data_IF_516837697131
#
_entry.id   IF_516837697131
#
_cell.length_a   1.000
_cell.length_b   1.000
_cell.length_c   1.000
_cell.angle_alpha   90.00
_cell.angle_beta   90.00
_cell.angle_gamma   90.00
#
_symmetry.space_group_name_H-M   'P 1'
#
loop_
_entity.id
_entity.type
_entity.pdbx_description
1 polymer ?
#
# COMPACT_ATOMS: atom_id res chain seq x y z
N UNK A 1 18.47 22.79 3.05
CA UNK A 1 17.29 22.39 2.87
C UNK A 1 16.75 20.94 3.37
N UNK A 2 16.88 20.71 4.68
CA UNK A 2 16.98 19.88 5.94
C UNK A 2 15.36 20.37 6.79
N UNK A 3 14.80 21.83 6.55
CA UNK A 3 13.99 22.36 7.32
C UNK A 3 12.46 21.61 7.11
N UNK A 4 12.19 21.12 5.77
CA UNK A 4 10.76 21.21 5.47
C UNK A 4 10.12 20.01 5.38
N UNK A 5 11.35 18.60 5.66
CA UNK A 5 10.56 17.27 6.20
C UNK A 5 9.60 17.16 7.01
N UNK A 6 10.51 17.62 7.97
CA UNK A 6 9.90 17.62 9.56
C UNK A 6 8.43 18.50 9.65
N UNK A 7 7.95 19.48 8.69
CA UNK A 7 6.74 20.11 9.14
C UNK A 7 5.41 19.24 8.70
N UNK A 8 5.93 18.50 7.49
CA UNK A 8 4.83 17.27 6.13
C UNK A 8 4.44 16.35 7.13
N UNK A 9 5.77 16.11 8.22
CA UNK A 9 5.70 14.83 8.97
C UNK A 9 4.58 15.06 9.98
N UNK A 10 5.02 16.06 10.85
CA UNK A 10 4.33 16.67 12.00
C UNK A 10 2.87 16.75 11.79
N UNK A 11 2.16 17.43 10.75
CA UNK A 11 0.97 17.54 9.83
C UNK A 11 0.29 16.10 9.74
N UNK A 12 0.85 15.61 9.38
CA UNK A 12 0.51 13.82 9.24
C UNK A 12 0.31 13.39 10.06
N UNK A 13 0.94 13.49 11.67
CA UNK A 13 0.57 12.88 13.20
C UNK A 13 -0.25 13.91 13.15
N UNK A 14 -0.58 14.67 13.66
CA UNK A 14 -1.68 15.60 13.94
C UNK A 14 -2.87 15.23 13.37
N UNK A 15 -2.68 14.85 11.78
CA UNK A 15 -4.23 14.96 11.08
C UNK A 15 -4.27 13.17 11.88
N UNK A 16 -4.03 12.05 11.68
CA UNK A 16 -3.65 11.15 12.29
C UNK A 16 -4.25 11.01 13.77
N UNK A 17 -3.57 11.47 15.02
CA UNK A 17 -4.14 12.02 16.35
C UNK A 17 -5.32 12.71 15.93
N UNK A 18 -5.82 13.25 15.48
CA UNK A 18 -7.13 13.96 15.54
C UNK A 18 -8.47 12.68 14.78
N UNK A 19 -7.65 12.49 13.72
CA UNK A 19 -8.93 11.44 12.67
C UNK A 19 -8.05 10.02 12.46
N UNK A 20 -7.77 8.81 13.56
CA UNK A 20 -7.24 7.97 13.43
C UNK A 20 -7.95 6.70 12.19
N UNK A 21 -7.46 6.00 11.40
CA UNK A 21 -7.83 5.23 10.75
C UNK A 21 -7.05 3.83 9.72
N UNK A 22 -7.62 2.86 9.60
CA UNK A 22 -8.30 2.65 9.79
C UNK A 22 -9.27 2.91 11.05
N UNK A 23 -10.88 2.85 11.16
CA UNK A 23 -11.85 2.62 12.30
C UNK A 23 -12.08 1.77 12.98
N UNK A 24 -11.98 1.87 13.98
CA UNK A 24 -12.13 0.36 15.07
C UNK A 24 -13.50 -0.30 14.55
N UNK A 25 -14.50 0.04 14.31
CA UNK A 25 -15.59 -0.54 13.64
C UNK A 25 -15.58 -1.37 13.00
N UNK A 26 -14.52 -0.99 11.94
CA UNK A 26 -13.92 -2.04 10.96
C UNK A 26 -13.95 -2.90 10.82
N UNK A 27 -14.91 -4.07 10.41
CA UNK A 27 -14.83 -5.53 10.38
C UNK A 27 -13.63 -6.25 9.90
N UNK A 28 -13.25 -7.32 10.43
CA UNK A 28 -12.20 -8.15 9.82
C UNK A 28 -12.22 -8.73 8.41
N UNK A 29 -13.49 -9.25 8.03
CA UNK A 29 -14.02 -9.24 6.37
C UNK A 29 -12.99 -8.30 5.38
N UNK A 30 -13.22 -7.07 6.11
CA UNK A 30 -13.55 -5.53 5.32
C UNK A 30 -11.46 -5.48 5.59
N UNK A 31 -10.91 -5.63 6.64
CA UNK A 31 -9.50 -5.95 6.37
C UNK A 31 -8.54 -7.00 6.24
N UNK A 32 -9.00 -8.50 5.54
CA UNK A 32 -8.46 -9.35 5.28
C UNK A 32 -7.67 -9.55 3.48
N UNK A 33 -7.59 -8.20 3.21
CA UNK A 33 -6.91 -7.50 2.21
C UNK A 33 -5.33 -7.81 2.10
N UNK A 34 -4.86 -8.05 3.36
CA UNK A 34 -3.25 -8.04 3.86
C UNK A 34 -3.15 -9.64 3.84
N UNK A 35 -4.13 -10.18 4.91
CA UNK A 35 -3.79 -11.70 4.98
C UNK A 35 -3.66 -12.56 3.62
N UNK A 36 -5.28 -12.21 2.45
CA UNK A 36 -5.18 -12.83 1.54
C UNK A 36 -3.83 -12.48 0.63
N UNK A 37 -3.54 -10.96 0.42
CA UNK A 37 -1.94 -10.84 -0.28
C UNK A 37 -1.28 -11.72 0.22
N UNK A 38 -1.36 -11.98 1.47
CA UNK A 38 0.34 -12.86 2.29
C UNK A 38 0.07 -14.54 2.15
N UNK A 39 -1.10 -14.54 1.74
CA UNK A 39 -1.51 -15.85 1.42
C UNK A 39 -1.53 -16.60 -0.16
N UNK A 40 -1.71 -15.70 -0.79
CA UNK A 40 -1.77 -15.76 -2.60
C UNK A 40 -0.26 -15.97 -2.70
N UNK A 41 0.81 -14.86 -1.74
CA UNK A 41 2.22 -15.20 -2.24
C UNK A 41 2.90 -16.02 -1.33
N UNK A 42 1.99 -16.83 -0.42
CA UNK A 42 2.78 -18.24 0.20
C UNK A 42 2.31 -19.38 -0.83
N UNK A 43 1.51 -19.55 -1.43
CA UNK A 43 0.68 -20.32 -2.24
C UNK A 43 1.15 -20.17 -4.10
N UNK A 44 1.45 -19.50 -3.99
CA UNK A 44 1.87 -19.59 -5.45
C UNK A 44 3.79 -19.16 -5.11
N UNK A 45 4.46 -18.88 -4.32
CA UNK A 45 5.62 -19.58 -3.88
C UNK A 45 6.04 -21.09 -3.34
N UNK A 46 4.69 -21.70 -3.25
CA UNK A 46 5.19 -22.98 -2.45
C UNK A 46 5.60 -23.28 -1.19
N UNK A 47 5.97 -21.41 -0.46
CA UNK A 47 6.48 -21.69 0.99
C UNK A 47 5.66 -21.71 2.04
N UNK A 48 6.02 -21.45 3.19
CA UNK A 48 5.01 -21.55 4.31
C UNK A 48 6.02 -20.50 5.39
N UNK A 49 4.92 -19.58 5.92
CA UNK A 49 5.31 -18.78 7.12
C UNK A 49 5.14 -19.24 8.01
N UNK A 50 6.66 -19.57 8.85
CA UNK A 50 6.55 -20.06 10.02
C UNK A 50 8.31 -19.13 10.23
N UNK A 51 8.57 -18.73 11.77
CA UNK A 51 9.51 -18.35 12.51
C UNK A 51 9.67 -17.26 11.22
N UNK A 52 8.83 -16.45 10.85
CA UNK A 52 9.13 -15.28 10.06
C UNK A 52 9.07 -14.12 11.11
N UNK A 53 9.85 -13.05 10.69
CA UNK A 53 9.88 -11.36 11.39
C UNK A 53 9.02 -10.68 10.97
N UNK A 54 7.87 -10.23 10.83
CA UNK A 54 7.30 -9.45 10.23
C UNK A 54 7.42 -8.07 10.82
N UNK A 55 7.31 -6.53 9.89
CA UNK A 55 7.61 -5.26 10.17
C UNK A 55 6.26 -4.88 9.69
N UNK A 56 5.10 -4.12 10.36
CA UNK A 56 4.28 -3.73 9.56
C UNK A 56 4.59 -1.79 9.76
N UNK A 57 4.87 -1.62 8.80
CA UNK A 57 5.29 -0.13 8.81
C UNK A 57 3.92 1.05 8.49
N UNK A 58 3.61 1.90 9.32
CA UNK A 58 2.59 2.37 9.49
C UNK A 58 1.42 1.59 9.61
N UNK A 59 1.16 0.61 10.40
CA UNK A 59 -0.08 -0.35 11.10
C UNK A 59 -1.07 0.66 11.35
N UNK A 60 -1.16 1.57 11.64
CA UNK A 60 -2.35 2.33 11.81
C UNK A 60 -3.00 1.68 13.09
N UNK A 61 -4.55 1.26 12.85
CA UNK A 61 -5.21 1.04 14.30
C UNK A 61 -5.09 -0.70 14.52
N UNK A 62 -4.31 -1.12 13.47
CA UNK A 62 -3.91 -2.65 13.83
C UNK A 62 -4.72 -3.65 13.03
N UNK A 63 -5.74 -3.42 12.51
CA UNK A 63 -7.08 -4.30 12.08
C UNK A 63 -5.98 -5.39 10.90
N UNK A 64 -5.31 -4.32 10.08
CA UNK A 64 -4.73 -5.32 8.98
C UNK A 64 -3.84 -6.51 9.79
N UNK A 65 -2.71 -5.85 10.30
CA UNK A 65 -1.99 -6.84 10.91
C UNK A 65 -2.49 -7.33 12.12
N UNK A 66 -3.25 -7.48 12.43
CA UNK A 66 -3.46 -8.13 13.68
C UNK A 66 -4.66 -9.65 13.40
N UNK A 67 -5.26 -9.39 12.33
CA UNK A 67 -5.70 -10.59 11.20
C UNK A 67 -4.66 -11.21 10.84
N UNK A 68 -3.43 -10.86 10.40
CA UNK A 68 -2.26 -11.49 10.23
C UNK A 68 -1.45 -12.51 11.30
N UNK A 69 -1.61 -11.53 12.10
CA UNK A 69 -0.84 -12.06 13.18
C UNK A 69 -1.84 -13.37 14.00
N UNK A 70 -2.83 -13.17 13.52
CA UNK A 70 -3.53 -14.13 14.29
C UNK A 70 -3.76 -15.71 13.11
N UNK A 71 -3.53 -15.48 12.13
CA UNK A 71 -3.35 -16.05 11.53
C UNK A 71 -2.40 -16.82 11.43
N UNK A 72 -1.11 -16.14 10.93
CA UNK A 72 0.35 -16.65 11.48
C UNK A 72 0.97 -17.01 12.54
N UNK A 73 0.45 -17.48 13.46
CA UNK A 73 0.68 -17.52 14.95
C UNK A 73 2.15 -17.59 15.37
N UNK A 74 2.91 -18.57 14.68
CA UNK A 74 4.01 -18.57 14.67
C UNK A 74 5.24 -18.15 14.04
N UNK A 75 4.73 -16.67 13.84
CA UNK A 75 5.85 -15.82 13.34
C UNK A 75 5.68 -14.39 14.53
N UNK A 76 6.77 -13.46 13.75
CA UNK A 76 6.65 -12.19 14.95
C UNK A 76 6.38 -11.23 14.24
N UNK A 77 5.52 -10.45 14.92
CA UNK A 77 5.22 -8.76 14.59
C UNK A 77 5.62 -7.93 15.05
N UNK A 78 6.17 -6.84 14.96
CA UNK A 78 6.31 -5.45 15.18
C UNK A 78 5.16 -4.30 14.05
N UNK A 79 4.32 -4.05 14.40
CA UNK A 79 3.67 -2.65 14.25
C UNK A 79 4.28 -1.25 14.81
N UNK A 80 4.59 -0.40 13.30
CA UNK A 80 5.17 0.94 13.72
C UNK A 80 4.11 1.86 13.43
N UNK A 81 3.69 3.06 13.89
CA UNK A 81 2.93 4.06 13.25
C UNK A 81 3.62 5.50 13.95
N UNK A 82 3.03 6.22 13.44
CA UNK A 82 3.48 7.93 13.58
C UNK A 82 3.01 8.12 14.70
N UNK A 83 1.02 8.06 14.58
CA UNK A 83 0.20 8.31 15.26
C UNK A 83 0.19 7.65 16.51
N UNK A 84 0.15 8.17 17.90
CA UNK A 84 0.02 7.23 19.44
C UNK A 84 -1.52 6.82 19.34
N UNK A 85 -2.34 7.56 18.91
CA UNK A 85 -3.71 7.42 18.85
C UNK A 85 -4.05 6.03 17.79
N UNK A 86 -3.70 5.87 16.98
CA UNK A 86 -3.69 4.84 16.24
C UNK A 86 -2.97 3.58 16.81
N UNK A 87 -1.92 3.72 17.71
CA UNK A 87 -1.16 2.64 18.25
C UNK A 87 -2.16 2.29 19.64
N UNK A 88 -3.08 3.13 20.29
CA UNK A 88 -4.14 3.05 21.34
C UNK A 88 -4.68 1.57 20.85
N UNK A 89 -5.74 1.82 19.55
CA UNK A 89 -6.55 1.47 19.05
C UNK A 89 -6.02 0.46 18.85
N UNK A 90 -4.80 0.07 18.36
CA UNK A 90 -4.09 -1.13 17.85
C UNK A 90 -4.26 -2.32 18.97
N UNK A 91 -3.21 -1.62 20.17
CA UNK A 91 -3.24 -2.39 21.59
C UNK A 91 -4.58 -3.16 22.00
N UNK A 92 -5.37 -2.11 22.08
CA UNK A 92 -7.04 -2.55 22.41
C UNK A 92 -7.32 -3.62 21.18
N UNK A 93 -7.44 -3.86 20.33
CA UNK A 93 -7.63 -4.63 19.31
C UNK A 93 -6.67 -6.75 19.27
N UNK A 94 -5.24 -5.35 20.09
CA UNK A 94 -4.40 -6.73 20.27
C UNK A 94 -4.82 -7.54 21.35
N UNK A 95 -5.51 -7.08 22.46
CA UNK A 95 -6.15 -7.27 23.83
C UNK A 95 -7.29 -8.12 23.60
N UNK A 96 -8.05 -7.49 22.68
CA UNK A 96 -9.33 -8.14 21.92
C UNK A 96 -8.89 -9.46 21.77
N UNK A 97 -8.32 -9.88 20.94
CA UNK A 97 -8.08 -11.09 20.18
C UNK A 97 -7.08 -11.37 20.99
N UNK A 98 -6.41 -11.51 21.96
CA UNK A 98 -5.72 -12.23 22.69
C UNK A 98 -4.02 -12.36 21.94
N UNK A 99 -3.48 -11.44 21.59
CA UNK A 99 -2.52 -12.05 20.53
C UNK A 99 -1.18 -11.62 21.39
N UNK A 100 -0.03 -12.76 21.44
CA UNK A 100 0.64 -12.23 21.84
C UNK A 100 1.96 -12.01 20.88
N UNK A 101 1.70 -12.63 19.83
CA UNK A 101 3.04 -12.68 18.95
C UNK A 101 3.48 -11.28 17.82
N UNK A 102 2.53 -9.79 18.60
CA UNK A 102 2.73 -8.44 17.92
C UNK A 102 3.14 -7.49 19.32
N UNK A 103 3.63 -6.82 18.45
CA UNK A 103 3.92 -5.36 19.27
C UNK A 103 3.99 -4.28 18.80
N UNK A 104 3.56 -3.02 19.21
CA UNK A 104 3.28 -1.34 18.53
C UNK A 104 4.41 -0.63 18.80
N UNK A 105 4.62 0.10 18.55
CA UNK A 105 5.98 1.12 18.60
C UNK A 105 5.82 2.11 17.88
N UNK A 106 5.76 3.30 18.82
CA UNK A 106 5.54 5.01 17.86
C UNK A 106 7.60 4.48 17.01
N UNK A 107 7.07 4.83 15.73
CA UNK A 107 8.50 5.38 15.63
C UNK A 107 7.94 6.23 13.85
N UNK A 108 8.73 7.25 13.95
CA UNK A 108 8.65 8.19 12.04
C UNK A 108 9.58 7.26 11.40
N UNK A 109 8.89 7.06 10.17
CA UNK A 109 9.73 6.11 8.94
C UNK A 109 10.90 7.36 8.42
N UNK A 110 10.92 8.32 8.52
CA UNK A 110 11.44 9.57 8.38
C UNK A 110 12.58 9.56 9.15
N UNK A 111 12.86 9.05 10.20
CA UNK A 111 14.16 8.83 11.33
C UNK A 111 14.44 7.38 11.01
N UNK A 112 15.93 7.37 11.63
CA UNK A 112 17.04 5.75 11.13
C UNK A 112 16.46 5.54 12.05
N UNK A 113 15.61 4.14 11.44
CA UNK A 113 14.91 3.13 12.39
C UNK A 113 15.62 1.47 12.83
N UNK A 114 16.80 1.73 12.12
CA UNK A 114 17.86 0.48 11.89
C UNK A 114 18.27 -0.21 13.67
N UNK A 115 17.83 0.26 14.42
CA UNK A 115 17.58 -0.27 16.18
C UNK A 115 16.53 -1.04 16.08
N UNK A 116 15.60 -1.25 15.15
CA UNK A 116 14.58 -1.56 15.44
C UNK A 116 14.96 -3.44 15.70
N UNK A 117 16.10 -3.64 14.63
CA UNK A 117 16.51 -5.29 14.22
C UNK A 117 16.12 -5.32 12.76
N UNK A 118 16.19 -7.02 12.27
CA UNK A 118 16.26 -7.13 10.82
C UNK A 118 14.96 -8.08 11.10
N UNK A 119 13.76 -7.82 9.74
CA UNK A 119 12.70 -8.59 9.69
C UNK A 119 13.11 -9.11 8.24
N UNK A 120 12.26 -10.58 8.28
CA UNK A 120 12.18 -10.96 6.88
C UNK A 120 11.37 -10.78 6.11
N UNK A 121 10.18 -10.40 6.58
CA UNK A 121 9.00 -9.25 5.71
C UNK A 121 9.10 -8.21 6.10
N UNK A 122 8.94 -7.08 5.36
CA UNK A 122 8.24 -5.85 5.76
C UNK A 122 7.36 -5.59 4.72
N UNK A 123 5.68 -5.08 5.40
CA UNK A 123 4.95 -4.45 4.82
C UNK A 123 4.70 -3.19 5.44
N UNK A 124 4.51 -2.36 3.75
CA UNK A 124 4.34 -0.59 3.96
C UNK A 124 3.11 -0.82 3.04
N UNK A 125 1.64 -0.82 3.61
CA UNK A 125 0.65 -1.22 3.21
C UNK A 125 -0.09 0.25 3.16
N UNK A 126 -0.27 1.54 2.37
CA UNK A 126 -0.82 2.56 2.35
C UNK A 126 0.17 4.24 2.88
N UNK A 127 1.22 3.99 3.11
CA UNK A 127 1.78 4.54 3.84
C UNK A 127 2.94 5.72 2.92
N UNK A 128 3.67 4.72 2.32
CA UNK A 128 5.09 5.57 1.69
C UNK A 128 4.52 6.85 0.81
N UNK A 129 3.20 6.90 -0.09
CA UNK A 129 2.88 7.54 -0.62
C UNK A 129 2.13 9.25 0.54
N UNK A 130 2.37 9.53 1.69
CA UNK A 130 1.80 10.16 2.62
C UNK A 130 2.89 10.87 3.21
N UNK A 131 4.56 10.19 2.74
CA UNK A 131 5.52 10.38 3.57
C UNK A 131 6.15 12.20 2.49
N UNK A 132 6.91 12.54 3.30
CA UNK A 132 7.21 13.87 2.54
C UNK A 132 8.24 13.70 1.95
N UNK A 133 9.30 12.49 1.96
CA UNK A 133 10.15 11.96 0.81
C UNK A 133 9.88 10.38 0.84
N UNK A 134 8.92 10.16 0.22
CA UNK A 134 8.99 8.90 0.14
C UNK A 134 10.15 7.72 -0.26
N UNK A 135 11.31 8.14 -0.57
CA UNK A 135 12.67 7.56 -1.20
C UNK A 135 13.57 7.22 -0.03
N UNK A 136 13.74 8.50 0.54
CA UNK A 136 13.95 8.47 2.38
C UNK A 136 13.69 7.54 3.44
N UNK A 137 12.11 7.35 3.02
CA UNK A 137 11.27 6.06 4.01
C UNK A 137 11.41 4.71 3.20
N UNK A 138 11.67 4.41 2.68
CA UNK A 138 11.91 3.23 1.93
C UNK A 138 13.53 3.04 2.32
N UNK A 139 14.29 4.00 1.96
CA UNK A 139 15.96 3.95 2.52
C UNK A 139 15.74 3.08 3.78
N UNK A 140 15.19 4.13 4.59
CA UNK A 140 14.89 3.85 6.26
C UNK A 140 14.65 2.52 6.28
N UNK A 141 13.40 1.92 5.60
CA UNK A 141 12.73 0.57 6.16
C UNK A 141 13.65 -0.36 5.29
N UNK A 142 14.28 0.07 4.62
CA UNK A 142 15.60 -1.25 3.84
C UNK A 142 16.37 -1.36 4.37
N UNK A 143 16.86 -0.36 5.51
CA UNK A 143 17.91 -0.61 6.57
C UNK A 143 17.53 -1.37 7.59
N UNK A 144 16.52 -1.90 7.99
CA UNK A 144 15.95 -3.10 8.49
C UNK A 144 15.63 -4.52 7.70
N UNK A 145 15.96 -4.61 6.65
CA UNK A 145 15.54 -5.63 5.85
C UNK A 145 16.47 -6.64 5.97
N UNK A 146 16.46 -7.79 6.12
CA UNK A 146 17.65 -9.03 5.95
C UNK A 146 17.95 -9.40 4.75
N UNK A 147 19.04 -9.87 4.29
CA UNK A 147 19.95 -9.94 3.21
C UNK A 147 18.58 -11.13 2.26
N UNK A 148 18.04 -12.09 2.73
CA UNK A 148 17.37 -12.68 1.95
C UNK A 148 15.98 -11.83 1.96
N UNK A 149 15.88 -10.75 3.09
CA UNK A 149 14.14 -10.47 2.80
C UNK A 149 13.45 -9.75 2.03
N UNK A 150 12.37 -9.58 2.07
CA UNK A 150 11.25 -9.28 1.02
C UNK A 150 10.55 -8.04 1.43
N UNK A 151 10.08 -6.99 0.77
CA UNK A 151 9.24 -5.83 1.01
C UNK A 151 7.65 -6.34 0.04
N UNK A 152 6.61 -5.76 0.85
CA UNK A 152 5.67 -5.48 0.16
C UNK A 152 5.52 -3.98 0.19
N UNK A 153 4.64 -3.09 -0.77
CA UNK A 153 4.21 -2.00 -0.75
C UNK A 153 2.68 -1.89 -1.42
N UNK A 154 1.96 -1.16 -1.06
CA UNK A 154 1.06 -0.60 -1.73
C UNK A 154 1.15 0.59 -1.84
N UNK A 155 0.75 1.42 -2.98
CA UNK A 155 0.90 2.90 -3.69
C UNK A 155 -0.46 3.55 -4.36
N UNK A 156 -0.73 4.63 -4.37
CA UNK A 156 -1.87 5.14 -4.82
C UNK A 156 -1.38 5.29 -6.63
N UNK A 157 -2.70 4.71 -7.15
CA UNK A 157 -2.32 4.85 -8.59
C UNK A 157 -2.73 6.78 -8.88
N UNK A 158 -1.76 6.91 -9.79
CA UNK A 158 -2.33 8.01 -10.87
C UNK A 158 -3.14 8.36 -11.86
N UNK A 159 -3.36 7.37 -12.42
CA UNK A 159 -4.49 7.01 -13.09
C UNK A 159 -6.16 6.91 -12.47
N UNK A 160 -6.35 6.00 -12.19
CA UNK A 160 -7.66 5.58 -11.52
C UNK A 160 -7.68 6.36 -10.16
N UNK A 161 -6.63 7.25 -9.85
CA UNK A 161 -6.94 8.76 -8.33
C UNK A 161 -7.16 9.98 -8.78
N UNK A 162 -7.08 10.16 -10.44
CA UNK A 162 -6.88 11.40 -11.14
C UNK A 162 -8.62 12.26 -10.67
N UNK A 163 -9.33 11.54 -10.47
CA UNK A 163 -11.00 12.46 -10.45
C UNK A 163 -10.50 12.82 -8.72
N UNK A 164 -10.11 11.65 -8.13
CA UNK A 164 -10.21 12.24 -6.71
C UNK A 164 -8.88 13.27 -6.51
N UNK A 165 -8.20 13.43 -7.34
CA UNK A 165 -7.54 14.87 -6.83
C UNK A 165 -7.66 15.96 -7.70
N UNK A 166 -8.87 15.67 -8.46
CA UNK A 166 -9.63 17.25 -9.20
C UNK A 166 -10.48 17.16 -7.84
N UNK A 167 -11.34 16.81 -7.60
CA UNK A 167 -12.09 16.84 -6.27
C UNK A 167 -11.04 17.53 -4.66
N UNK A 168 -10.01 16.75 -4.73
CA UNK A 168 -9.30 17.41 -3.25
C UNK A 168 -8.84 18.97 -4.17
N UNK A 169 -8.40 18.88 -4.79
CA UNK A 169 -7.88 20.93 -6.03
C UNK A 169 -9.55 21.40 -5.48
N UNK A 170 -10.83 21.16 -6.03
CA UNK A 170 -11.91 21.47 -5.40
C UNK A 170 -12.07 22.22 -4.33
N UNK A 171 -12.37 21.07 -3.08
CA UNK A 171 -12.11 21.67 -1.53
C UNK A 171 -11.31 22.70 -1.33
N UNK A 172 -9.75 22.15 -1.68
CA UNK A 172 -8.88 22.99 -1.18
C UNK A 172 -9.12 24.50 -1.93
N UNK A 173 -9.24 24.63 -3.50
CA UNK A 173 -9.69 26.19 -3.81
C UNK A 173 -11.07 26.80 -3.40
N UNK A 174 -11.82 26.06 -2.67
CA UNK A 174 -13.59 26.78 -2.24
C UNK A 174 -13.15 26.81 -0.50
N UNK A 175 -12.04 26.06 0.05
CA UNK A 175 -11.23 26.50 1.40
C UNK A 175 -10.21 27.49 1.38
N UNK A 176 -9.99 27.98 0.77
CA UNK A 176 -9.04 29.18 0.20
C UNK A 176 -7.56 29.19 1.64
N UNK A 177 -8.31 29.82 2.61
CA UNK A 177 -7.21 29.98 3.85
C UNK A 177 -7.20 29.32 4.92
N UNK A 178 -9.01 28.55 4.71
CA UNK A 178 -9.01 27.80 5.72
C UNK A 178 -8.71 26.17 5.14
N UNK A 179 -7.43 25.91 4.57
CA UNK A 179 -7.70 24.71 3.90
C UNK A 179 -6.57 23.30 4.83
N UNK A 180 -6.38 23.82 6.16
CA UNK A 180 -6.29 23.19 7.09
C UNK A 180 -7.39 23.19 8.68
N UNK A 181 -8.50 23.46 8.26
CA UNK A 181 -9.54 23.03 9.01
C UNK A 181 -10.17 22.46 8.73
N UNK A 182 -9.95 21.13 9.50
CA UNK A 182 -10.81 19.81 8.94
C UNK A 182 -12.09 19.95 9.06
N UNK A 183 -12.80 20.22 10.02
CA UNK A 183 -14.06 20.56 10.30
C UNK A 183 -14.94 21.42 9.46
N UNK A 184 -14.75 22.73 8.80
CA UNK A 184 -15.00 23.37 7.66
C UNK A 184 -14.96 22.37 6.52
N UNK A 185 -13.50 21.52 6.12
CA UNK A 185 -13.51 20.69 5.36
C UNK A 185 -14.80 19.61 4.96
N UNK A 186 -14.76 18.86 6.00
CA UNK A 186 -15.69 17.81 6.08
C UNK A 186 -16.84 18.63 5.83
N UNK A 187 -17.57 19.21 6.68
CA UNK A 187 -19.20 19.86 6.05
C UNK A 187 -19.15 20.36 4.86
N UNK A 188 -18.02 21.26 4.02
CA UNK A 188 -18.27 21.44 2.67
C UNK A 188 -18.48 20.38 1.75
N UNK A 189 -17.26 19.44 1.85
CA UNK A 189 -17.45 17.93 1.35
C UNK A 189 -18.76 17.10 1.44
N UNK A 190 -19.26 17.06 2.35
CA UNK A 190 -20.93 16.58 2.60
C UNK A 190 -21.93 17.21 2.09
N UNK A 191 -21.95 18.71 1.97
CA UNK A 191 -22.58 20.29 1.27
C UNK A 191 -22.58 19.96 -0.26
N UNK A 192 -21.09 19.66 -0.75
CA UNK A 192 -21.16 18.96 -2.35
C UNK A 192 -21.38 17.26 -2.72
N UNK A 193 -21.33 16.91 -1.69
CA UNK A 193 -21.97 15.08 -2.06
C UNK A 193 -20.70 14.13 -2.60
N UNK A 194 -19.47 14.72 -1.93
CA UNK A 194 -18.21 13.54 -2.18
C UNK A 194 -18.18 12.87 -1.44
N UNK A 195 -18.73 12.43 -0.19
CA UNK A 195 -18.40 11.62 0.79
C UNK A 195 -18.98 10.40 0.10
N UNK A 196 -19.43 10.11 -1.24
CA UNK A 196 -19.03 8.99 -1.72
C UNK A 196 -17.94 8.44 -1.95
N UNK A 197 -17.45 7.37 -1.55
CA UNK A 197 -16.09 6.49 -1.81
C UNK A 197 -15.83 5.36 -2.76
N UNK A 198 -14.88 5.52 -3.66
CA UNK A 198 -14.57 4.33 -4.14
C UNK A 198 -15.01 3.00 -3.50
N UNK A 199 -14.84 2.28 -4.54
CA UNK A 199 -14.45 1.02 -3.42
C UNK A 199 -12.91 0.77 -3.05
N UNK A 200 -12.90 -0.09 -1.78
CA UNK A 200 -11.44 -0.17 -1.14
C UNK A 200 -11.05 0.72 -0.28
N UNK A 201 -12.41 2.26 -0.45
CA UNK A 201 -12.91 2.94 0.72
C UNK A 201 -14.10 2.76 1.38
N UNK A 202 -14.54 2.01 0.63
CA UNK A 202 -16.15 1.82 1.60
C UNK A 202 -16.00 0.81 2.41
N UNK A 203 -15.47 1.12 3.99
CA UNK A 203 -15.29 0.41 4.46
C UNK A 203 -16.78 1.04 5.91
N UNK A 204 -17.15 -0.28 5.88
CA UNK A 204 -18.11 0.01 6.65
C UNK A 204 -17.77 0.93 7.86
N UNK A 205 -18.79 2.31 8.32
CA UNK A 205 -18.47 3.44 9.37
C UNK A 205 -19.75 2.86 10.06
N UNK A 206 -19.51 2.66 11.95
CA UNK A 206 -20.90 2.85 12.10
C UNK A 206 -21.34 4.38 12.95
N UNK A 207 -20.36 4.96 12.94
CA UNK A 207 -20.09 6.68 13.30
C UNK A 207 -20.04 7.72 12.66
N UNK A 208 -20.40 8.69 13.03
CA UNK A 208 -20.02 10.28 12.33
C UNK A 208 -18.54 10.62 12.39
N UNK A 209 -18.00 10.18 13.43
CA UNK A 209 -16.62 10.34 13.46
C UNK A 209 -15.76 9.09 12.63
N UNK A 210 -15.97 8.33 12.71
CA UNK A 210 -15.41 7.47 11.56
C UNK A 210 -15.63 7.75 9.95
N UNK A 211 -16.69 8.08 9.65
CA UNK A 211 -16.91 8.53 8.66
C UNK A 211 -15.71 9.45 8.16
N UNK A 212 -16.07 10.73 9.27
CA UNK A 212 -15.04 12.11 8.96
C UNK A 212 -13.78 11.64 9.19
N UNK A 213 -13.27 10.75 9.85
CA UNK A 213 -11.91 10.01 9.87
C UNK A 213 -11.73 9.26 8.18
N UNK A 214 -12.55 8.61 7.19
CA UNK A 214 -12.42 8.34 6.04
C UNK A 214 -12.70 9.55 5.34
N UNK A 215 -13.53 10.66 5.26
CA UNK A 215 -12.97 11.51 4.46
C UNK A 215 -11.95 12.95 4.40
N UNK A 216 -11.31 12.62 5.69
CA UNK A 216 -10.07 13.11 6.16
C UNK A 216 -8.97 12.43 5.43
N UNK A 217 -8.67 11.01 5.65
CA UNK A 217 -7.65 10.16 5.25
C UNK A 217 -8.13 10.42 3.44
N UNK A 218 -9.41 10.40 2.78
CA UNK A 218 -9.31 10.90 1.51
C UNK A 218 -9.87 11.65 0.52
N UNK A 219 -9.83 12.64 0.84
CA UNK A 219 -9.76 14.11 0.72
C UNK A 219 -9.35 15.25 1.21
N UNK A 220 -9.11 15.05 2.30
CA UNK A 220 -8.29 16.06 3.48
C UNK A 220 -6.61 16.28 3.67
N UNK A 221 -6.22 14.67 3.35
CA UNK A 221 -5.04 14.07 3.89
C UNK A 221 -3.80 15.25 3.22
N UNK A 222 -3.06 15.58 4.45
CA UNK A 222 -2.24 16.65 4.53
C UNK A 222 -1.01 16.79 3.74
N UNK A 223 -0.42 15.26 3.03
CA UNK A 223 0.07 14.99 2.30
C UNK A 223 0.30 13.84 1.13
N UNK A 224 -0.23 13.50 -0.19
CA UNK A 224 -0.22 12.19 -1.06
C UNK A 224 0.43 12.74 -2.54
N UNK A 225 1.29 11.47 -2.58
CA UNK A 225 1.82 11.32 -4.23
C UNK A 225 1.21 10.56 -4.25
N UNK A 226 0.92 10.22 -5.74
CA UNK A 226 0.43 9.19 -6.77
C UNK A 226 1.36 8.97 -7.67
N UNK A 227 1.26 7.67 -8.11
CA UNK A 227 2.06 7.07 -9.19
C UNK A 227 1.52 6.37 -10.13
N UNK A 228 2.38 6.22 -11.21
CA UNK A 228 2.49 5.30 -12.51
C UNK A 228 3.85 4.89 -12.13
N UNK A 229 3.44 3.37 -13.19
CA UNK A 229 4.74 2.59 -13.59
C UNK A 229 5.88 3.44 -13.36
N UNK A 230 6.05 4.33 -13.71
CA UNK A 230 7.30 5.31 -14.15
C UNK A 230 7.63 5.56 -13.00
N UNK A 231 6.97 6.20 -12.54
CA UNK A 231 7.08 6.83 -10.72
C UNK A 231 7.44 5.39 -9.75
N UNK A 232 7.07 4.85 -9.97
CA UNK A 232 7.30 3.10 -9.50
C UNK A 232 9.06 2.57 -9.73
N UNK A 233 9.29 2.89 -10.89
CA UNK A 233 10.29 2.35 -11.40
C UNK A 233 11.34 3.40 -11.09
N UNK A 234 10.99 4.65 -10.87
CA UNK A 234 12.18 5.52 -10.45
C UNK A 234 12.16 5.41 -8.75
N UNK A 235 11.35 5.74 -8.27
CA UNK A 235 11.57 4.71 -6.76
C UNK A 235 12.68 3.98 -6.48
N UNK A 236 11.99 2.84 -6.97
CA UNK A 236 12.35 1.57 -6.90
C UNK A 236 14.15 1.99 -7.43
N UNK A 237 14.62 2.54 -8.52
CA UNK A 237 16.31 2.73 -8.61
C UNK A 237 16.45 3.55 -8.17
N UNK A 238 16.38 3.85 -6.98
CA UNK A 238 16.93 4.98 -5.95
C UNK A 238 17.16 4.27 -4.61
N UNK A 239 16.48 3.13 -4.88
CA UNK A 239 16.72 1.80 -3.47
C UNK A 239 17.48 0.70 -3.90
N UNK A 240 18.39 0.34 -2.36
CA UNK A 240 19.02 -1.07 -2.56
C UNK A 240 19.02 -2.19 -2.88
N UNK A 241 17.49 -2.49 -3.51
CA UNK A 241 17.09 -3.80 -3.89
C UNK A 241 17.70 -4.57 -4.59
N UNK A 242 17.61 -5.73 -5.55
CA UNK A 242 18.06 -6.31 -6.54
C UNK A 242 16.69 -6.14 -7.54
N UNK A 243 15.49 -6.06 -7.30
CA UNK A 243 14.76 -5.72 -8.23
C UNK A 243 13.51 -5.86 -7.87
N UNK A 244 12.23 -5.73 -8.22
CA UNK A 244 10.96 -6.20 -7.80
C UNK A 244 9.71 -6.27 -9.06
N UNK A 245 8.55 -6.68 -8.49
CA UNK A 245 7.65 -6.85 -9.46
C UNK A 245 6.47 -6.38 -8.86
N UNK A 246 5.72 -5.86 -9.86
CA UNK A 246 4.10 -5.80 -9.41
C UNK A 246 3.06 -6.98 -9.19
N UNK A 247 2.48 -6.78 -8.30
CA UNK A 247 1.84 -7.91 -7.42
C UNK A 247 0.47 -8.43 -8.16
N UNK A 248 0.24 -6.73 -7.94
CA UNK A 248 -1.27 -6.63 -8.30
C UNK A 248 -1.64 -5.32 -8.64
N UNK A 249 -2.78 -4.77 -9.17
CA UNK A 249 -3.27 -3.83 -9.07
C UNK A 249 -4.45 -3.54 -8.76
N UNK A 250 -5.14 -2.69 -8.36
CA UNK A 250 -6.45 -2.29 -7.82
C UNK A 250 -6.80 -1.21 -9.20
N UNK A 251 -8.13 -1.25 -10.03
CA UNK A 251 -9.19 -0.71 -10.53
C UNK A 251 -10.57 -0.30 -10.24
N UNK A 252 -10.85 0.78 -9.63
CA UNK A 252 -12.13 1.13 -9.87
C UNK A 252 -12.76 0.01 -8.44
N UNK A 253 -13.69 -0.89 -8.49
CA UNK A 253 -13.70 -1.76 -7.26
C UNK A 253 -13.23 -3.16 -7.87
N UNK A 254 -12.01 -3.54 -8.17
CA UNK A 254 -11.75 -4.80 -8.65
C UNK A 254 -10.10 -5.08 -8.27
N UNK A 255 -9.54 -6.01 -7.87
CA UNK A 255 -8.21 -5.99 -7.52
C UNK A 255 -7.93 -7.26 -8.70
N UNK A 256 -6.71 -7.07 -9.42
CA UNK A 256 -6.33 -7.96 -10.28
C UNK A 256 -4.83 -8.48 -9.41
N UNK A 257 -4.50 -9.53 -9.80
CA UNK A 257 -3.05 -10.02 -9.82
C UNK A 257 -2.71 -9.37 -11.14
N UNK A 258 -1.09 -8.79 -11.04
CA UNK A 258 -0.43 -8.46 -12.12
C UNK A 258 -0.08 -9.19 -13.11
N UNK A 259 0.03 -9.84 -14.11
CA UNK A 259 0.77 -10.59 -15.03
C UNK A 259 0.79 -9.88 -16.33
N UNK A 260 1.89 -9.07 -17.22
CA UNK A 260 2.15 -8.75 -18.00
C UNK A 260 2.29 -10.06 -18.98
N UNK A 261 1.53 -11.24 -19.16
CA UNK A 261 1.81 -11.89 -20.15
C UNK A 261 0.67 -12.10 -21.41
N UNK A 262 0.36 -12.59 -22.52
CA UNK A 262 -0.19 -12.62 -23.27
C UNK A 262 -1.53 -14.02 -23.54
N UNK A 263 -0.50 -15.34 -22.71
CA UNK A 263 -1.24 -16.59 -22.78
C UNK A 263 -1.64 -16.46 -21.18
N UNK A 264 -2.97 -15.89 -20.82
CA UNK A 264 -3.93 -15.85 -19.62
C UNK A 264 -4.47 -17.58 -19.22
N UNK A 265 -4.18 -18.54 -19.63
CA UNK A 265 -4.11 -19.68 -19.12
C UNK A 265 -3.74 -20.49 -18.12
N UNK A 266 -3.72 -19.80 -16.53
CA UNK A 266 -3.91 -20.37 -16.06
C UNK A 266 -5.02 -20.23 -15.15
N UNK A 267 -5.69 -21.28 -14.62
CA UNK A 267 -7.13 -21.56 -14.11
C UNK A 267 -6.85 -21.05 -12.29
N UNK A 268 -6.63 -20.18 -12.24
CA UNK A 268 -6.86 -19.70 -10.75
C UNK A 268 -7.96 -18.67 -10.85
N UNK A 269 -8.49 -18.97 -9.62
CA UNK A 269 -9.58 -18.41 -9.36
C UNK A 269 -9.80 -16.51 -9.31
N UNK A 270 -8.45 -16.59 -9.09
CA UNK A 270 -8.32 -14.89 -8.84
C UNK A 270 -8.01 -13.67 -9.92
N UNK A 271 -9.15 -13.08 -10.33
CA UNK A 271 -8.65 -12.03 -11.18
C UNK A 271 -7.50 -11.71 -11.48
N UNK A 272 -6.66 -12.36 -13.12
CA UNK A 272 -5.39 -11.14 -13.49
C UNK A 272 -5.80 -10.24 -14.84
N UNK A 273 -4.22 -9.57 -14.85
CA UNK A 273 -4.61 -8.76 -15.93
C UNK A 273 -4.75 -9.42 -17.35
N UNK A 274 -4.80 -8.89 -18.26
CA UNK A 274 -5.11 -9.80 -19.37
C UNK A 274 -5.06 -9.28 -20.36
N UNK A 275 -3.87 -8.46 -21.39
CA UNK A 275 -4.31 -7.44 -22.50
C UNK A 275 -5.03 -8.18 -23.41
N UNK A 276 -4.96 -9.10 -23.86
CA UNK A 276 -5.76 -9.97 -24.80
C UNK A 276 -7.35 -9.92 -24.99
N UNK A 277 -7.68 -9.17 -23.58
CA UNK A 277 -9.00 -8.82 -23.08
C UNK A 277 -9.64 -7.36 -24.40
N UNK A 278 -7.96 -6.59 -24.39
CA UNK A 278 -8.34 -5.22 -25.15
C UNK A 278 -7.15 -5.35 -26.42
N UNK A 279 -6.34 -6.33 -26.85
CA UNK A 279 -5.69 -6.30 -28.07
C UNK A 279 -6.44 -7.88 -28.86
N UNK A 280 -7.33 -7.96 -29.13
CA UNK A 280 -7.85 -8.74 -30.44
C UNK A 280 -7.57 -9.57 -31.13
N UNK A 281 -6.58 -8.68 -32.12
CA UNK A 281 -6.08 -9.03 -33.31
C UNK A 281 -4.58 -9.68 -33.02
N UNK A 282 -4.44 -10.31 -34.21
CA UNK A 282 -3.12 -11.02 -33.93
C UNK A 282 -1.74 -9.93 -34.33
N UNK A 283 -2.10 -8.83 -35.31
CA UNK A 283 -1.50 -7.59 -35.56
C UNK A 283 -1.16 -6.64 -34.10
N UNK A 284 -2.13 -6.06 -33.33
CA UNK A 284 -2.28 -6.15 -32.06
C UNK A 284 -1.25 -6.13 -31.02
N UNK A 285 -1.44 -7.45 -31.09
CA UNK A 285 -0.75 -8.79 -29.77
C UNK A 285 0.30 -8.97 -30.37
N UNK A 286 1.07 -9.14 -31.78
CA UNK A 286 2.44 -9.10 -32.21
C UNK A 286 3.00 -7.87 -31.73
N UNK A 287 2.64 -6.64 -31.89
CA UNK A 287 3.23 -5.39 -31.04
C UNK A 287 3.29 -5.57 -29.77
N UNK A 288 2.41 -5.58 -28.93
CA UNK A 288 2.39 -5.76 -27.72
C UNK A 288 3.75 -6.98 -27.28
N UNK A 289 3.72 -8.36 -27.73
CA UNK A 289 4.61 -8.96 -27.53
C UNK A 289 6.32 -8.90 -27.74
N UNK A 290 6.61 -8.00 -28.67
CA UNK A 290 7.64 -7.44 -28.81
C UNK A 290 7.79 -6.27 -27.87
N UNK A 291 7.03 -6.23 -27.19
CA UNK A 291 7.56 -4.90 -25.93
C UNK A 291 8.24 -5.34 -25.08
N UNK A 292 9.69 -4.59 -24.40
CA UNK A 292 10.17 -4.88 -23.46
C UNK A 292 9.09 -4.92 -21.90
N UNK A 293 9.31 -5.87 -21.07
CA UNK A 293 8.81 -5.75 -19.82
C UNK A 293 7.89 -4.26 -19.25
N UNK A 294 9.33 -3.56 -19.29
CA UNK A 294 8.77 -1.99 -18.39
C UNK A 294 7.68 -1.66 -19.82
N UNK A 295 7.71 -1.35 -21.25
CA UNK A 295 6.72 -1.26 -21.54
C UNK A 295 5.50 -1.47 -21.94
N UNK A 296 5.15 -3.33 -21.79
CA UNK A 296 4.44 -3.59 -21.23
C UNK A 296 3.54 -3.31 -20.28
N UNK A 297 4.09 -2.84 -18.63
CA UNK A 297 3.71 -2.68 -18.26
C UNK A 297 2.93 -1.06 -17.55
N UNK A 298 3.65 -0.22 -19.47
CA UNK A 298 2.99 1.21 -19.30
C UNK A 298 1.72 0.98 -19.95
N UNK A 299 1.46 -0.23 -20.99
CA UNK A 299 0.32 -0.25 -21.65
C UNK A 299 -0.34 -1.38 -20.34
N UNK A 300 -0.54 -2.03 -19.65
CA UNK A 300 -1.33 -2.11 -18.74
C UNK A 300 -1.55 -1.25 -18.02
N UNK A 301 -1.21 0.05 -17.26
CA UNK A 301 -1.02 0.97 -16.76
C UNK A 301 -2.32 1.87 -17.36
N UNK A 302 -1.69 1.93 -18.93
CA UNK A 302 -2.95 2.76 -19.55
C UNK A 302 -4.45 2.07 -19.33
N UNK A 303 -4.33 0.82 -19.80
CA UNK A 303 -5.49 0.14 -19.95
C UNK A 303 -6.38 0.22 -18.90
N UNK A 304 -5.91 -0.37 -17.82
CA UNK A 304 -6.66 -0.68 -16.52
C UNK A 304 -6.85 0.57 -15.56
N UNK A 305 -5.55 1.70 -15.75
CA UNK A 305 -5.89 2.92 -15.19
C UNK A 305 -6.35 2.53 -13.85
N UNK A 306 -5.13 2.47 -13.33
CA UNK A 306 -5.18 1.47 -11.44
C UNK A 306 -5.29 2.96 -10.54
N UNK A 307 -5.99 2.64 -9.31
CA UNK A 307 -6.58 3.55 -8.37
C UNK A 307 -5.45 3.06 -7.13
N UNK A 308 -4.69 1.35 -7.41
CA UNK A 308 -3.51 1.21 -6.19
C UNK A 308 -2.51 0.04 -6.85
N UNK A 309 -1.43 0.05 -6.21
CA UNK A 309 -0.40 -0.79 -6.80
C UNK A 309 -0.05 -1.51 -5.60
N UNK A 310 -0.19 -2.28 -5.49
CA UNK A 310 0.84 -3.41 -4.68
C UNK A 310 2.05 -4.29 -5.20
N UNK A 311 3.06 -3.58 -4.91
CA UNK A 311 4.25 -4.11 -5.23
C UNK A 311 5.02 -5.29 -4.29
N UNK A 312 5.90 -5.94 -5.02
CA UNK A 312 6.84 -7.19 -4.13
C UNK A 312 8.27 -6.27 -4.11
N UNK A 313 8.98 -6.01 -3.61
CA UNK A 313 10.76 -5.59 -3.56
C UNK A 313 11.40 -7.24 -3.00
N UNK A 314 12.61 -7.48 -3.68
CA UNK A 314 13.57 -8.18 -3.28
C UNK A 314 15.00 -7.96 -3.58
N UNK A 315 15.47 -8.58 -2.21
CA UNK A 315 16.91 -8.61 -2.28
C UNK A 315 17.24 -10.02 -3.01
N UNK A 316 18.87 -9.74 -3.25
CA UNK A 316 19.12 -10.80 -3.99
C UNK A 316 19.25 -12.18 -4.05
N UNK A 317 19.32 -12.64 -2.32
CA UNK A 317 19.03 -14.06 -1.89
C UNK A 317 17.78 -14.16 -1.67
N UNK A 318 16.83 -13.09 -1.90
CA UNK A 318 15.13 -13.44 -1.41
C UNK A 318 14.76 -13.65 -2.56
N UNK A 319 15.43 -12.91 -4.24
CA UNK A 319 14.63 -13.26 -5.54
C UNK A 319 15.60 -14.50 -6.03
N UNK A 320 17.23 -14.80 -5.40
CA UNK A 320 16.96 -16.52 -5.89
C UNK A 320 16.28 -17.34 -5.74
N UNK A 321 15.94 -17.35 -4.23
CA UNK A 321 15.04 -18.08 -3.20
C UNK A 321 13.89 -18.71 -3.85
N UNK A 322 13.35 -17.35 -4.89
CA UNK A 322 11.55 -16.91 -5.61
C UNK A 322 11.46 -18.10 -6.39
N UNK A 323 10.31 -18.77 -6.13
CA UNK A 323 9.84 -20.05 -7.24
C UNK A 323 8.66 -19.61 -8.08
N UNK A 324 8.34 -18.40 -7.11
CA UNK A 324 6.91 -17.85 -7.97
C UNK A 324 7.23 -17.26 -9.80
N UNK A 325 6.69 -18.15 -10.52
CA UNK A 325 7.14 -17.85 -11.92
C UNK A 325 6.35 -16.61 -12.41
N UNK A 326 5.44 -16.41 -12.00
CA UNK A 326 4.47 -15.59 -12.11
C UNK A 326 5.29 -14.04 -11.67
N UNK A 327 5.79 -13.68 -10.71
CA UNK A 327 6.59 -12.61 -10.00
C UNK A 327 7.82 -12.55 -10.63
N UNK A 328 8.32 -13.84 -11.18
CA UNK A 328 9.88 -14.18 -11.72
C UNK A 328 9.48 -13.61 -13.44
N UNK A 329 8.82 -13.85 -13.93
CA UNK A 329 8.33 -13.29 -15.42
C UNK A 329 8.22 -11.96 -15.15
N UNK A 330 7.68 -11.26 -13.94
CA UNK A 330 7.20 -9.67 -14.20
C UNK A 330 8.18 -9.18 -13.22
N UNK A 331 9.73 -9.86 -13.20
CA UNK A 331 10.62 -9.08 -12.51
C UNK A 331 11.05 -7.99 -13.41
N UNK A 332 11.40 -6.89 -12.56
CA UNK A 332 12.03 -5.74 -13.20
C UNK A 332 13.48 -5.70 -12.27
N UNK A 333 14.79 -6.32 -12.90
CA UNK A 333 16.03 -6.15 -12.21
C UNK A 333 16.65 -4.17 -12.20
N UNK A 334 17.36 -4.24 -10.97
CA UNK A 334 17.62 -2.71 -10.57
C UNK A 334 19.57 -2.58 -11.01
N UNK A 335 19.42 -3.49 -10.64
CA UNK A 335 20.92 -4.15 -9.87
C UNK A 335 21.39 -4.78 -10.10
#
# INVERSE_FOLDING_TARGET
MRENFDNITKKVETMYMKYPYPSPSTEAIQTNELLNLLKIFELEGGIKFENIKFLDAGTGSGHRITNVAQHYNKCEFLGLDISEKSLEIANVLKNKKKLDNIKFHKANLMNNISSLGKFNIILCMGVLHHLSNPAKGLENLLSTLKKDGTIFLYLYGKLGGHKRMLNKKLISILLAKEKSNYSNGIKLIRELGLNKFEYGWNLNFKSKEEEDSLIVDYLLHANETLYDFNDIDKLFKKSDLYGYAIFGITTGTQGFLFDSSYDGRKKISIPQTNISKFLKSDFSLAHYKSLSLKDKCRVLDIIYEPNGYTIVGFTRQSFEKLSNERLKKNFIKIK
#
